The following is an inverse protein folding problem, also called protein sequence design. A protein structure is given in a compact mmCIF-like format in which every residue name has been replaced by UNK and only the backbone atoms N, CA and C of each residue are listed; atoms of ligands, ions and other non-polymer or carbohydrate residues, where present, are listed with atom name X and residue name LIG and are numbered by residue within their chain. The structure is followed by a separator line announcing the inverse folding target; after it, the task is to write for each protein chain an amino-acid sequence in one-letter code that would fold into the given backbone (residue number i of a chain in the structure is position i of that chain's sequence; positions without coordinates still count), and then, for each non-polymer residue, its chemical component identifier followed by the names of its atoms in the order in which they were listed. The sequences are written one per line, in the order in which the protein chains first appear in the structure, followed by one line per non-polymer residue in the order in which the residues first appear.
data_IF_746724518913
#
_entry.id   IF_746724518913
#
_cell.length_a   1.000
_cell.length_b   1.000
_cell.length_c   1.000
_cell.angle_alpha   90.00
_cell.angle_beta   90.00
_cell.angle_gamma   90.00
#
_symmetry.space_group_name_H-M   'P 1'
#
loop_
_entity.id
_entity.type
_entity.pdbx_description
1 polymer ?
#
# COMPACT_ATOMS: atom_id res chain seq x y z
N UNK A 1 -6.44 -16.55 22.40
CA UNK A 1 -5.87 -15.16 22.86
C UNK A 1 -6.22 -14.18 21.82
N UNK A 2 -6.28 -12.54 22.40
CA UNK A 2 -6.87 -12.05 21.38
C UNK A 2 -5.40 -11.33 20.87
N UNK A 3 -5.94 -10.70 19.96
CA UNK A 3 -4.49 -9.99 19.09
C UNK A 3 -4.90 -8.51 18.48
N UNK A 4 -3.93 -7.71 17.89
CA UNK A 4 -4.16 -6.55 17.21
C UNK A 4 -3.57 -7.12 15.81
N UNK A 5 -3.62 -6.41 14.82
CA UNK A 5 -3.39 -6.14 13.74
C UNK A 5 -2.88 -4.71 13.55
N UNK A 6 -1.13 -4.66 13.13
CA UNK A 6 -0.82 -3.04 13.38
C UNK A 6 0.09 -3.57 11.89
N UNK A 7 -0.06 -2.07 11.00
CA UNK A 7 0.21 -1.62 9.85
C UNK A 7 1.13 -0.56 9.68
N UNK A 8 1.59 0.59 8.74
CA UNK A 8 1.94 1.42 8.31
C UNK A 8 1.13 2.43 7.60
N UNK A 9 1.00 3.24 7.89
CA UNK A 9 0.39 4.59 7.02
C UNK A 9 0.47 4.02 5.31
N UNK A 10 1.16 3.11 4.84
CA UNK A 10 1.74 2.98 3.16
C UNK A 10 0.69 2.07 2.87
N UNK A 11 -0.26 1.34 3.59
CA UNK A 11 -1.73 1.07 3.92
C UNK A 11 -2.82 1.12 2.57
N UNK A 12 -3.01 2.76 2.82
CA UNK A 12 -3.44 3.39 2.38
C UNK A 12 -4.94 3.43 2.64
N UNK A 13 -5.21 2.62 3.24
CA UNK A 13 -7.21 2.15 4.12
C UNK A 13 -7.53 3.23 4.33
N UNK A 14 -8.70 3.52 4.10
CA UNK A 14 -9.33 4.67 4.51
C UNK A 14 -9.66 4.45 5.68
N UNK A 15 -10.27 5.51 6.51
CA UNK A 15 -9.92 5.69 8.04
C UNK A 15 -11.30 4.84 8.31
N UNK A 16 -12.22 5.37 7.89
CA UNK A 16 -13.69 3.90 8.40
C UNK A 16 -13.01 2.70 8.18
N UNK A 17 -12.57 2.14 6.93
CA UNK A 17 -11.97 1.03 7.23
C UNK A 17 -11.30 0.24 8.37
N UNK A 18 -10.52 1.69 8.98
CA UNK A 18 -8.85 1.54 9.94
C UNK A 18 -9.53 1.20 10.99
N UNK A 19 -10.96 2.03 11.44
CA UNK A 19 -11.42 2.15 12.34
C UNK A 19 -12.43 0.79 12.54
N UNK A 20 -13.51 0.69 11.64
CA UNK A 20 -14.11 -0.78 11.48
C UNK A 20 -13.77 -1.72 12.05
N UNK A 21 -12.06 -1.79 11.48
CA UNK A 21 -11.32 -3.22 12.17
C UNK A 21 -10.78 -3.22 12.54
N UNK A 22 -10.42 -1.92 13.74
CA UNK A 22 -9.63 -2.13 14.81
C UNK A 22 -8.00 -2.17 14.57
N UNK A 23 -7.70 -1.17 13.62
CA UNK A 23 -6.13 -1.80 13.11
C UNK A 23 -5.39 -0.56 13.76
N UNK A 24 -4.17 -1.26 13.87
CA UNK A 24 -3.04 -0.01 14.66
C UNK A 24 -2.37 0.57 13.58
N UNK A 25 -2.35 2.17 13.49
CA UNK A 25 -1.10 2.29 11.97
C UNK A 25 -0.08 2.81 12.85
N UNK A 26 1.33 2.49 12.10
CA UNK A 26 2.44 3.35 12.26
C UNK A 26 2.54 4.45 11.24
N UNK A 27 2.41 5.75 11.36
CA UNK A 27 2.27 6.79 10.62
C UNK A 27 3.88 7.12 10.28
N UNK A 28 4.31 6.93 8.99
CA UNK A 28 5.15 7.56 8.27
C UNK A 28 5.48 9.14 8.00
N UNK A 29 6.20 9.56 7.92
CA UNK A 29 6.77 10.69 7.83
C UNK A 29 6.54 11.50 6.37
N UNK A 30 6.32 12.63 6.08
CA UNK A 30 6.17 13.22 4.35
C UNK A 30 6.94 14.31 5.64
N UNK A 31 7.81 15.09 4.31
CA UNK A 31 8.82 16.57 5.10
C UNK A 31 8.64 17.10 3.74
N UNK A 32 8.00 18.91 3.43
CA UNK A 32 8.14 19.76 2.83
C UNK A 32 9.31 20.82 3.40
N UNK A 33 10.08 21.10 2.96
CA UNK A 33 11.50 22.02 3.28
C UNK A 33 11.64 21.76 4.60
N UNK A 34 11.26 22.47 5.95
CA UNK A 34 12.07 21.88 7.34
C UNK A 34 10.52 21.34 7.67
N UNK A 35 9.16 21.42 7.21
CA UNK A 35 8.04 20.72 7.88
C UNK A 35 8.06 19.31 7.75
N UNK A 36 7.62 18.72 8.97
CA UNK A 36 7.16 17.15 8.89
C UNK A 36 5.92 17.25 9.26
N UNK A 37 5.72 16.43 8.82
CA UNK A 37 3.98 15.99 8.80
C UNK A 37 3.82 14.56 9.02
N UNK A 38 3.33 13.70 9.76
CA UNK A 38 2.78 12.68 9.72
C UNK A 38 1.49 12.04 8.32
N UNK A 39 1.87 11.24 8.20
CA UNK A 39 1.69 10.74 6.50
C UNK A 39 -0.50 10.13 7.06
N UNK A 40 -0.27 9.71 8.40
CA UNK A 40 -1.79 9.46 8.90
C UNK A 40 -2.10 9.97 10.19
N UNK A 41 -3.01 10.63 11.14
CA UNK A 41 -3.49 10.88 12.03
C UNK A 41 -4.60 10.79 12.10
N UNK A 42 -4.71 9.73 13.14
CA UNK A 42 -6.50 9.47 13.58
C UNK A 42 -7.35 10.85 13.97
N UNK A 43 -8.15 11.19 13.15
CA UNK A 43 -9.14 12.04 13.16
C UNK A 43 -8.91 13.44 12.55
N UNK A 44 -7.70 12.96 11.76
CA UNK A 44 -7.03 14.64 11.05
C UNK A 44 -6.91 14.59 9.57
N UNK A 45 -7.53 15.02 8.82
CA UNK A 45 -7.56 14.77 7.14
C UNK A 45 -6.30 15.78 6.63
N UNK A 46 -5.36 14.96 6.07
CA UNK A 46 -4.34 15.41 5.32
C UNK A 46 -5.14 15.99 3.98
N UNK A 47 -4.56 17.83 3.50
CA UNK A 47 -5.56 18.03 2.30
C UNK A 47 -4.44 16.87 0.97
N UNK A 48 -4.71 16.43 0.55
CA UNK A 48 -3.77 15.18 -0.55
C UNK A 48 -4.77 16.01 -1.83
N UNK A 49 -5.15 16.62 -2.29
CA UNK A 49 -5.57 17.40 -3.27
C UNK A 49 -4.73 18.57 -3.20
N UNK A 50 -4.22 19.60 -1.90
CA UNK A 50 -3.41 20.39 -2.09
C UNK A 50 -1.90 19.94 -2.32
N UNK A 51 -1.80 18.87 -1.55
CA UNK A 51 -0.60 17.81 -1.77
C UNK A 51 -0.09 17.73 -3.39
N UNK A 52 -0.67 17.46 -4.04
CA UNK A 52 -0.49 16.55 -5.08
C UNK A 52 -0.54 18.01 -6.24
N UNK A 53 -1.06 19.38 -5.55
CA UNK A 53 -1.15 20.46 -6.49
C UNK A 53 0.75 20.97 -6.36
N UNK A 54 0.75 21.15 -4.79
CA UNK A 54 2.39 21.53 -4.32
C UNK A 54 2.94 20.56 -5.35
N UNK A 55 3.15 19.51 -5.87
CA UNK A 55 4.22 18.16 -6.24
C UNK A 55 3.85 18.87 -8.11
N UNK A 56 2.84 19.25 -8.42
CA UNK A 56 2.94 19.64 -10.26
C UNK A 56 3.23 20.91 -10.14
N UNK A 57 2.82 21.74 -8.83
CA UNK A 57 3.80 23.56 -9.05
C UNK A 57 5.40 23.28 -8.73
N UNK A 58 6.09 21.93 -8.56
CA UNK A 58 7.46 21.58 -8.66
C UNK A 58 8.11 21.54 -7.31
N UNK A 59 7.03 21.71 -6.15
CA UNK A 59 7.61 21.24 -4.98
C UNK A 59 7.97 19.96 -4.61
N UNK A 60 9.41 19.91 -3.73
CA UNK A 60 9.72 18.77 -3.44
C UNK A 60 9.39 18.37 -2.01
N UNK A 61 9.27 16.86 -2.06
CA UNK A 61 8.77 16.24 -0.82
C UNK A 61 9.61 14.76 -0.80
N UNK A 62 10.11 14.75 0.62
CA UNK A 62 11.17 13.87 0.89
C UNK A 62 10.09 13.00 2.28
N UNK A 63 10.48 12.04 2.48
CA UNK A 63 10.36 11.05 3.32
C UNK A 63 10.55 10.19 4.54
N UNK A 64 10.24 10.07 5.69
CA UNK A 64 11.16 8.98 6.61
C UNK A 64 10.43 8.02 7.65
N UNK A 65 10.78 7.25 7.75
CA UNK A 65 10.28 5.93 8.58
C UNK A 65 9.48 6.73 9.84
N UNK A 66 8.55 5.66 10.36
CA UNK A 66 7.50 6.46 11.71
C UNK A 66 8.22 6.43 12.74
N UNK A 67 8.25 7.46 13.72
CA UNK A 67 8.71 7.72 14.70
C UNK A 67 8.67 6.28 15.74
N UNK A 68 10.04 5.61 15.73
CA UNK A 68 10.02 4.82 16.02
C UNK A 68 9.53 4.54 17.61
N UNK A 69 9.86 5.63 18.74
CA UNK A 69 9.21 5.95 20.44
C UNK A 69 7.97 6.04 20.09
N UNK A 70 6.85 6.78 19.40
CA UNK A 70 5.87 6.87 19.18
C UNK A 70 5.48 5.07 19.11
N UNK A 71 5.71 4.30 18.38
CA UNK A 71 5.44 2.79 17.70
C UNK A 71 6.21 2.15 19.05
N UNK A 72 6.74 2.05 19.66
CA UNK A 72 7.54 1.66 20.99
C UNK A 72 6.28 1.85 21.77
N UNK A 73 5.72 2.66 22.27
CA UNK A 73 4.75 3.29 22.71
C UNK A 73 3.33 2.66 22.89
N UNK A 74 2.70 2.57 21.29
CA UNK A 74 1.78 1.84 20.92
C UNK A 74 1.89 0.48 21.24
N UNK A 75 2.93 0.03 20.90
CA UNK A 75 3.36 -1.72 21.04
C UNK A 75 3.15 -1.95 22.60
N UNK A 76 4.00 -1.07 23.14
CA UNK A 76 3.75 -1.28 24.72
C UNK A 76 2.00 -1.55 25.37
N UNK A 77 1.26 -0.53 24.91
CA UNK A 77 0.40 -0.24 25.00
C UNK A 77 -0.98 -1.52 24.82
N UNK A 78 -0.06 -2.19 23.65
CA UNK A 78 -1.29 -3.27 22.91
C UNK A 78 -0.36 -4.54 23.84
N UNK A 79 0.66 -4.70 24.37
CA UNK A 79 1.13 -6.00 24.98
C UNK A 79 0.84 -5.72 26.73
N UNK A 80 0.63 -4.62 27.31
CA UNK A 80 0.00 -4.46 28.53
C UNK A 80 -1.29 -4.51 28.54
N UNK A 81 -2.13 -4.18 27.73
CA UNK A 81 -3.47 -4.53 27.37
C UNK A 81 -4.01 -6.08 27.49
N UNK A 82 -2.89 -7.07 27.45
CA UNK A 82 -3.13 -8.34 26.93
C UNK A 82 -3.05 -8.68 25.47
N UNK A 83 -2.86 -8.27 24.33
CA UNK A 83 -2.98 -8.54 23.17
C UNK A 83 -1.70 -9.22 22.79
N UNK A 84 -1.63 -9.94 21.79
CA UNK A 84 -0.59 -10.20 20.77
C UNK A 84 -0.93 -9.17 19.43
N UNK A 85 0.35 -8.92 18.95
CA UNK A 85 0.64 -8.62 17.71
C UNK A 85 0.83 -8.80 16.49
N UNK A 86 0.03 -8.86 15.40
CA UNK A 86 0.34 -9.64 13.68
C UNK A 86 0.90 -8.05 13.16
N UNK A 87 2.04 -7.67 13.20
CA UNK A 87 2.41 -6.64 12.40
C UNK A 87 2.45 -7.14 10.38
N UNK A 88 1.53 -5.99 9.50
CA UNK A 88 1.98 -6.75 8.40
C UNK A 88 2.59 -5.03 7.42
N UNK A 89 4.00 -5.06 7.08
CA UNK A 89 4.54 -4.20 7.07
C UNK A 89 4.96 -3.53 5.44
N UNK A 90 4.84 -2.85 5.21
CA UNK A 90 5.10 -2.04 3.55
C UNK A 90 6.48 -3.04 3.04
N UNK A 91 6.63 -2.83 1.76
CA UNK A 91 7.94 -4.19 1.03
C UNK A 91 8.93 -3.31 1.94
N UNK A 92 9.91 -4.42 2.30
CA UNK A 92 11.24 -3.95 2.70
C UNK A 92 11.95 -3.62 1.14
N UNK A 93 11.64 -4.17 -0.31
CA UNK A 93 12.46 -3.66 -1.12
C UNK A 93 11.95 -1.76 -1.14
N UNK A 94 11.07 -1.28 -1.14
CA UNK A 94 10.93 -0.11 -1.18
C UNK A 94 11.38 0.79 0.05
N UNK A 95 11.50 0.41 1.15
CA UNK A 95 11.51 1.31 2.75
C UNK A 95 12.23 0.24 3.44
N UNK A 96 12.95 0.95 4.70
CA UNK A 96 13.49 -0.17 5.75
C UNK A 96 12.07 0.37 6.66
N UNK A 97 10.85 0.65 6.77
CA UNK A 97 9.81 0.52 7.85
C UNK A 97 9.80 -0.56 8.45
N UNK A 98 9.68 -1.92 7.79
CA UNK A 98 9.46 -3.07 7.52
C UNK A 98 10.81 -3.91 9.07
N UNK A 99 11.87 -3.32 8.34
CA UNK A 99 12.63 -3.60 9.01
C UNK A 99 13.13 -2.89 10.79
N UNK A 100 12.75 -1.97 10.42
CA UNK A 100 13.11 -0.53 11.71
C UNK A 100 11.71 -1.34 13.05
N UNK A 101 10.64 -1.68 12.26
CA UNK A 101 9.46 -1.96 13.16
C UNK A 101 9.57 -3.70 13.59
N UNK A 102 10.11 -4.28 12.91
CA UNK A 102 10.40 -5.80 13.20
C UNK A 102 11.11 -5.98 13.84
N UNK A 103 12.30 -5.29 14.37
CA UNK A 103 13.54 -5.20 14.89
C UNK A 103 13.09 -4.61 17.02
N UNK A 104 12.44 -3.64 16.73
CA UNK A 104 11.51 -3.05 17.42
C UNK A 104 10.98 -3.97 18.65
N UNK A 105 9.80 -4.34 17.73
CA UNK A 105 8.37 -5.20 18.29
C UNK A 105 9.57 -6.68 18.89
N UNK A 106 10.00 -7.60 18.09
CA UNK A 106 10.78 -8.38 18.69
C UNK A 106 11.94 -8.29 19.67
N UNK A 107 12.24 -6.87 19.88
CA UNK A 107 13.15 -6.81 20.71
C UNK A 107 12.23 -6.14 22.01
N UNK A 108 10.98 -5.71 21.69
CA UNK A 108 10.11 -5.50 22.83
C UNK A 108 9.53 -6.55 23.47
N UNK A 109 8.79 -7.29 22.67
CA UNK A 109 7.75 -8.87 23.24
C UNK A 109 9.11 -9.50 24.47
N UNK A 110 10.63 -9.57 24.14
CA UNK A 110 10.92 -10.11 25.43
C UNK A 110 11.00 -9.71 26.70
N UNK A 111 9.98 -8.39 27.03
CA UNK A 111 9.62 -7.88 28.28
C UNK A 111 8.47 -8.54 28.67
N UNK A 112 7.76 -9.19 27.73
CA UNK A 112 6.39 -9.43 27.62
C UNK A 112 6.49 -11.25 27.19
N UNK A 113 6.70 -11.94 28.42
CA UNK A 113 6.88 -13.38 28.06
C UNK A 113 5.55 -14.19 27.41
N UNK A 114 4.62 -13.75 28.12
CA UNK A 114 3.07 -14.23 27.85
C UNK A 114 2.28 -13.69 26.38
N UNK A 115 3.52 -13.09 25.50
CA UNK A 115 2.79 -12.03 24.16
C UNK A 115 3.47 -12.57 23.04
N UNK A 116 2.87 -12.52 21.98
CA UNK A 116 3.42 -13.06 20.92
C UNK A 116 3.28 -11.60 19.96
N UNK A 117 4.66 -11.76 19.22
CA UNK A 117 4.89 -10.26 17.70
C UNK A 117 5.18 -11.46 16.53
N UNK A 118 4.50 -11.14 15.97
CA UNK A 118 4.90 -12.02 14.71
C UNK A 118 4.66 -10.08 13.33
N UNK A 119 5.82 -10.53 12.82
CA UNK A 119 5.59 -9.42 11.58
C UNK A 119 6.28 -10.05 10.22
N UNK A 120 5.64 -9.61 8.87
CA UNK A 120 5.25 -10.32 7.41
C UNK A 120 5.78 -9.06 7.23
N UNK A 121 6.92 -9.03 6.04
CA UNK A 121 7.25 -8.66 4.95
C UNK A 121 6.07 -8.48 3.88
N UNK A 122 5.05 -7.65 3.85
CA UNK A 122 4.12 -8.20 2.70
C UNK A 122 4.70 -8.02 1.42
N UNK A 123 5.93 -7.66 1.08
CA UNK A 123 6.27 -7.39 -0.09
C UNK A 123 5.45 -6.61 -1.50
N UNK A 124 4.36 -5.46 -0.40
CA UNK A 124 2.95 -5.14 -1.15
C UNK A 124 3.29 -3.59 -0.94
N UNK A 125 2.46 -2.38 -1.84
CA UNK A 125 2.44 -1.17 -1.11
C UNK A 125 1.17 -0.63 -1.76
N UNK A 126 0.88 0.07 -0.71
CA UNK A 126 -0.68 0.80 -1.01
C UNK A 126 -1.85 0.04 -1.15
N UNK A 127 -2.80 0.33 -1.31
CA UNK A 127 -4.59 -0.80 -1.56
C UNK A 127 -3.63 -2.44 -1.29
N UNK A 128 -2.81 -2.48 -2.24
CA UNK A 128 -1.92 -3.32 -2.28
C UNK A 128 -1.62 -4.57 -0.50
N UNK A 129 -0.94 -3.69 0.19
CA UNK A 129 -0.43 -4.10 1.35
C UNK A 129 -1.83 -3.82 1.90
N UNK A 130 -2.85 -2.68 1.95
CA UNK A 130 -4.07 -2.46 2.60
C UNK A 130 -5.01 -3.96 2.47
N UNK A 131 -5.09 -4.18 1.16
CA UNK A 131 -5.70 -5.36 1.10
C UNK A 131 -5.76 -7.17 1.99
N UNK A 132 -4.18 -7.19 1.73
CA UNK A 132 -3.90 -8.12 2.65
C UNK A 132 -4.13 -8.00 4.09
N UNK A 133 -3.79 -6.67 4.69
CA UNK A 133 -4.24 -6.32 5.90
C UNK A 133 -6.09 -6.13 6.31
N UNK A 134 -6.82 -5.77 4.85
CA UNK A 134 -8.10 -5.89 5.57
C UNK A 134 -8.59 -7.42 5.74
N UNK A 135 -8.02 -8.48 4.84
CA UNK A 135 -8.08 -9.70 4.79
C UNK A 135 -7.70 -10.44 5.72
N UNK A 136 -6.99 -9.96 6.68
CA UNK A 136 -6.29 -10.43 7.63
C UNK A 136 -7.33 -10.10 9.21
N UNK A 137 -7.39 -8.54 8.55
CA UNK A 137 -8.64 -8.81 9.67
C UNK A 137 -10.03 -8.78 9.76
N UNK A 138 -10.73 -9.44 8.30
CA UNK A 138 -12.02 -10.09 8.70
C UNK A 138 -11.38 -11.29 8.98
N UNK A 139 -10.52 -12.32 8.98
CA UNK A 139 -10.24 -13.36 9.48
C UNK A 139 -10.17 -13.36 10.68
N UNK A 140 -9.52 -12.11 11.81
CA UNK A 140 -9.71 -12.07 13.07
C UNK A 140 -11.06 -11.91 13.82
N UNK A 141 -11.62 -11.07 12.55
CA UNK A 141 -13.51 -11.01 12.81
C UNK A 141 -13.81 -12.57 12.72
N UNK A 142 -13.66 -13.42 12.48
CA UNK A 142 -14.18 -14.49 12.17
C UNK A 142 -14.15 -15.69 13.01
N UNK A 143 -12.81 -15.33 13.87
CA UNK A 143 -12.14 -16.12 15.62
C UNK A 143 -10.85 -16.94 15.13
N UNK A 144 -10.42 -16.66 13.73
CA UNK A 144 -9.41 -17.20 13.66
C UNK A 144 -7.97 -16.76 14.62
N UNK A 145 -6.99 -17.61 14.52
CA UNK A 145 -5.86 -17.26 15.00
C UNK A 145 -4.98 -16.66 14.52
N UNK A 146 -3.75 -15.90 15.76
CA UNK A 146 -3.05 -15.45 14.92
C UNK A 146 -1.79 -16.07 13.86
N UNK A 147 -1.96 -17.21 14.11
CA UNK A 147 -0.90 -18.36 13.71
C UNK A 147 -1.99 -18.97 12.22
N UNK A 148 -2.99 -19.27 12.36
CA UNK A 148 -3.69 -19.16 11.25
C UNK A 148 -3.44 -17.97 10.20
N UNK A 149 -4.17 -17.09 10.55
CA UNK A 149 -3.74 -15.79 9.80
C UNK A 149 -2.79 -15.03 9.55
N UNK A 150 -1.41 -15.30 10.08
CA UNK A 150 0.06 -14.82 10.08
C UNK A 150 0.47 -16.15 8.55
N UNK A 151 -0.26 -17.42 8.66
CA UNK A 151 0.15 -18.34 7.44
C UNK A 151 -0.51 -17.95 6.62
N UNK A 152 -1.77 -17.68 6.48
CA UNK A 152 -2.70 -17.52 5.30
C UNK A 152 -2.19 -16.02 4.45
N UNK A 153 -1.51 -15.03 5.47
CA UNK A 153 -0.87 -14.34 4.69
C UNK A 153 0.43 -14.49 4.04
N UNK A 154 1.28 -15.13 4.57
CA UNK A 154 2.35 -15.94 4.04
C UNK A 154 2.05 -16.81 2.48
N UNK A 155 0.98 -17.10 2.55
CA UNK A 155 0.44 -18.37 1.57
C UNK A 155 -0.17 -17.27 0.36
N UNK A 156 -0.23 -16.00 0.78
CA UNK A 156 -1.14 -15.44 -0.19
C UNK A 156 -0.49 -13.96 -0.59
N UNK A 157 0.66 -13.84 0.51
CA UNK A 157 1.20 -12.50 -0.26
C UNK A 157 1.69 -12.51 -2.05
N UNK A 158 2.16 -13.46 -2.35
CA UNK A 158 2.82 -13.86 -3.60
C UNK A 158 1.63 -13.59 -5.08
N UNK A 159 0.26 -13.60 -3.85
CA UNK A 159 -1.08 -13.58 -4.67
C UNK A 159 -1.95 -12.66 -4.98
N UNK A 160 -1.32 -11.24 -3.98
CA UNK A 160 -1.77 -9.88 -4.45
C UNK A 160 -1.38 -9.17 -5.28
N UNK A 161 -1.40 -9.24 -6.77
CA UNK A 161 -1.79 -8.43 -7.96
C UNK A 161 -1.03 -6.85 -7.54
N UNK A 162 -0.49 -6.39 -8.38
CA UNK A 162 -0.34 -4.65 -8.15
C UNK A 162 0.17 -4.10 -9.96
N UNK A 163 -1.07 -3.71 -10.29
CA UNK A 163 -0.68 -3.03 -11.55
C UNK A 163 -0.71 -1.80 -11.78
N UNK A 164 0.29 -0.87 -11.88
CA UNK A 164 0.21 0.59 -12.20
C UNK A 164 0.42 1.55 -13.20
N UNK A 165 0.59 2.64 -13.37
CA UNK A 165 0.73 3.39 -14.23
C UNK A 165 0.64 4.95 -13.50
N UNK A 166 2.20 5.72 -13.98
CA UNK A 166 2.38 6.86 -13.07
C UNK A 166 2.31 7.67 -14.42
N UNK A 167 2.14 9.06 -14.30
CA UNK A 167 2.33 10.44 -15.43
C UNK A 167 4.22 10.16 -15.56
N UNK A 168 4.46 10.62 -14.58
CA UNK A 168 6.37 10.44 -14.77
C UNK A 168 7.15 9.90 -14.24
N UNK A 169 8.13 8.65 -14.77
CA UNK A 169 8.67 7.62 -14.22
C UNK A 169 9.44 8.56 -13.42
N UNK A 170 9.79 10.08 -13.61
CA UNK A 170 11.07 10.38 -12.60
C UNK A 170 10.95 10.55 -11.37
N UNK A 171 9.87 10.72 -10.77
CA UNK A 171 9.64 10.55 -9.74
C UNK A 171 10.05 9.16 -9.00
N UNK A 172 9.78 8.31 -9.34
CA UNK A 172 10.54 6.71 -8.80
C UNK A 172 11.79 6.55 -8.85
N UNK A 173 12.11 7.14 -10.11
CA UNK A 173 14.19 7.29 -10.40
C UNK A 173 14.81 8.03 -9.55
N UNK A 174 14.62 9.40 -9.46
CA UNK A 174 14.73 10.30 -8.67
C UNK A 174 14.75 9.88 -6.90
N UNK A 175 13.45 9.04 -6.66
CA UNK A 175 13.78 7.97 -5.01
C UNK A 175 14.35 7.29 -5.37
N UNK A 176 14.94 6.64 -6.31
CA UNK A 176 15.75 5.21 -6.15
C UNK A 176 15.00 4.12 -6.12
N UNK A 177 13.51 4.54 -6.19
CA UNK A 177 12.50 2.86 -6.54
C UNK A 177 11.82 2.37 -7.40
N UNK A 178 13.01 3.06 -8.55
CA UNK A 178 13.05 2.27 -9.98
C UNK A 178 14.47 2.91 -10.54
N UNK A 179 14.99 1.96 -11.03
CA UNK A 179 16.66 1.58 -11.51
C UNK A 179 16.53 3.13 -12.92
N UNK A 180 17.62 3.42 -13.00
CA UNK A 180 18.00 3.89 -14.37
C UNK A 180 18.08 3.23 -15.36
N UNK A 181 17.97 2.68 -15.71
CA UNK A 181 17.71 1.66 -16.86
C UNK A 181 16.29 1.62 -17.42
N UNK A 182 15.52 1.37 -16.55
CA UNK A 182 14.21 1.67 -16.39
C UNK A 182 13.13 2.54 -16.83
N UNK A 183 14.30 4.01 -16.07
CA UNK A 183 13.88 5.34 -16.02
C UNK A 183 13.87 5.93 -17.89
N UNK A 184 15.37 5.78 -18.24
CA UNK A 184 15.79 5.99 -19.59
C UNK A 184 14.31 5.83 -20.51
N UNK A 185 14.11 4.74 -20.41
CA UNK A 185 13.00 4.82 -21.28
C UNK A 185 12.05 4.84 -21.25
N UNK A 186 11.44 6.07 -20.45
CA UNK A 186 10.18 6.88 -20.51
C UNK A 186 10.24 8.17 -20.79
N UNK A 187 11.70 8.69 -20.96
CA UNK A 187 11.47 10.64 -21.42
C UNK A 187 10.90 11.28 -22.58
N UNK A 188 10.46 9.85 -23.01
CA UNK A 188 9.01 10.28 -24.53
C UNK A 188 7.69 10.85 -24.13
N UNK A 189 7.95 12.15 -24.96
CA UNK A 189 6.94 12.61 -24.48
C UNK A 189 5.54 11.86 -24.69
N UNK A 190 4.23 11.78 -23.81
CA UNK A 190 2.93 11.34 -24.00
C UNK A 190 3.64 9.81 -23.76
N UNK A 191 4.49 9.26 -22.98
CA UNK A 191 5.08 7.90 -22.53
C UNK A 191 3.91 7.27 -21.35
N UNK A 192 3.25 6.48 -21.20
CA UNK A 192 3.10 6.38 -19.66
C UNK A 192 3.40 4.45 -19.56
N UNK A 193 4.14 4.20 -18.37
CA UNK A 193 4.72 3.19 -18.42
C UNK A 193 3.15 2.35 -17.44
N UNK A 194 3.51 1.06 -17.60
CA UNK A 194 2.71 -0.02 -16.94
C UNK A 194 3.59 -0.50 -16.08
N UNK A 195 3.44 -0.60 -14.95
CA UNK A 195 4.22 -1.36 -14.05
C UNK A 195 3.59 -2.38 -13.11
N UNK A 196 4.65 -3.06 -12.84
CA UNK A 196 3.88 -3.98 -11.85
C UNK A 196 4.97 -4.43 -10.18
N UNK A 197 4.65 -5.06 -9.45
CA UNK A 197 5.35 -5.30 -7.94
C UNK A 197 5.80 -6.67 -8.12
N UNK A 198 7.12 -7.11 -8.57
CA UNK A 198 7.81 -8.45 -8.28
C UNK A 198 7.74 -9.14 -7.24
N UNK A 199 8.20 -10.63 -7.14
CA UNK A 199 7.87 -11.58 -5.68
C UNK A 199 8.87 -11.06 -4.95
N UNK A 200 10.16 -10.27 -5.33
CA UNK A 200 11.10 -9.28 -4.01
C UNK A 200 10.40 -8.07 -4.01
N UNK A 201 9.37 -7.70 -3.86
CA UNK A 201 8.13 -6.47 -3.27
C UNK A 201 9.30 -5.57 -4.50
N UNK A 202 9.75 -5.22 -5.63
CA UNK A 202 9.96 -3.97 -6.39
C UNK A 202 9.02 -3.80 -7.54
N UNK A 203 9.31 -2.73 -7.66
CA UNK A 203 8.76 -2.23 -8.45
C UNK A 203 9.26 -1.80 -9.98
N UNK A 204 8.79 -2.68 -10.80
CA UNK A 204 9.02 -3.12 -12.64
C UNK A 204 8.17 -2.55 -13.31
N UNK A 205 9.13 -1.92 -13.69
CA UNK A 205 8.35 -1.13 -15.52
C UNK A 205 8.00 -2.51 -16.75
N UNK A 206 7.08 -2.56 -16.61
CA UNK A 206 6.85 -3.63 -17.67
C UNK A 206 6.37 -3.76 -19.16
N UNK A 207 5.96 -2.53 -19.29
CA UNK A 207 5.03 -1.82 -20.50
C UNK A 207 5.46 -0.60 -20.82
N UNK A 208 5.43 0.23 -22.14
CA UNK A 208 5.41 1.31 -22.58
C UNK A 208 4.05 1.69 -23.35
N UNK A 209 3.32 2.48 -22.63
CA UNK A 209 2.06 2.68 -23.88
C UNK A 209 2.18 4.21 -24.02
N UNK A 210 1.28 4.79 -25.13
CA UNK A 210 1.54 6.01 -25.57
C UNK A 210 -0.23 6.69 -24.94
N UNK A 211 0.17 7.50 -24.54
CA UNK A 211 -1.69 8.07 -24.14
C UNK A 211 -2.02 7.62 -22.73
N UNK A 212 -2.67 8.11 -21.85
CA UNK A 212 -3.53 7.62 -20.70
C UNK A 212 -4.40 6.83 -20.67
N UNK A 213 -5.46 6.82 -21.41
CA UNK A 213 -6.51 5.62 -21.98
C UNK A 213 -5.78 4.52 -22.06
N UNK A 214 -4.75 4.25 -23.18
CA UNK A 214 -3.99 2.97 -22.94
C UNK A 214 -3.31 2.77 -22.07
N UNK A 215 -2.83 3.32 -21.16
CA UNK A 215 -2.06 2.17 -19.98
C UNK A 215 -3.23 1.84 -19.24
N UNK A 216 -4.35 2.63 -18.89
CA UNK A 216 -5.54 2.31 -17.78
C UNK A 216 -6.68 1.10 -18.37
N UNK A 217 -6.24 1.28 -19.66
CA UNK A 217 -6.53 -0.28 -20.41
C UNK A 217 -6.10 -1.64 -20.13
N UNK A 218 -4.23 -1.35 -20.44
CA UNK A 218 -3.32 -2.55 -19.99
C UNK A 218 -3.22 -2.75 -18.68
N UNK A 219 -3.76 -1.48 -17.73
CA UNK A 219 -4.04 -2.47 -16.12
C UNK A 219 -5.48 -3.40 -15.93
N UNK A 220 -6.18 -3.18 -17.18
CA UNK A 220 -7.54 -3.93 -16.99
C UNK A 220 -7.26 -5.32 -17.69
N UNK A 221 -6.22 -5.23 -18.64
CA UNK A 221 -5.78 -6.54 -19.72
C UNK A 221 -5.27 -7.35 -18.66
N UNK A 222 -4.03 -6.78 -18.45
CA UNK A 222 -3.29 -7.52 -16.92
C UNK A 222 -4.36 -8.10 -15.54
N UNK A 223 -5.59 -7.48 -15.77
CA UNK A 223 -6.26 -8.21 -14.45
C UNK A 223 -6.76 -8.90 -15.02
N UNK A 224 -7.43 -9.82 -16.41
CA UNK A 224 -8.11 -10.09 -17.37
C UNK A 224 -7.11 -11.91 -17.07
N UNK A 225 -5.54 -11.34 -17.41
CA UNK A 225 -4.48 -12.38 -17.55
C UNK A 225 -4.77 -13.04 -15.94
N UNK A 226 -4.63 -12.33 -15.00
CA UNK A 226 -4.52 -13.45 -13.90
C UNK A 226 -5.64 -13.46 -12.96
N UNK A 227 -6.74 -13.62 -12.97
CA UNK A 227 -7.84 -13.27 -12.42
C UNK A 227 -8.39 -14.48 -12.40
N UNK A 228 -8.88 -14.85 -10.77
CA UNK A 228 -9.09 -15.89 -10.26
C UNK A 228 -10.92 -15.08 -9.37
N UNK A 229 -12.09 -16.39 -10.15
CA UNK A 229 -13.22 -16.54 -10.32
C UNK A 229 -13.54 -17.50 -8.80
N UNK A 230 -14.78 -17.09 -8.77
CA UNK A 230 -15.60 -15.70 -9.02
C UNK A 230 -15.28 -14.48 -8.03
N UNK A 231 -15.00 -13.49 -8.61
CA UNK A 231 -15.09 -11.98 -8.07
C UNK A 231 -15.88 -11.79 -6.95
N UNK A 232 -16.98 -12.53 -7.09
CA UNK A 232 -17.68 -11.60 -5.78
C UNK A 232 -17.21 -12.19 -4.52
N UNK A 233 -16.18 -12.78 -4.67
CA UNK A 233 -15.54 -13.54 -3.16
C UNK A 233 -14.19 -12.33 -2.84
N UNK A 234 -14.24 -11.39 -3.84
CA UNK A 234 -12.91 -10.47 -3.56
C UNK A 234 -13.33 -9.45 -3.32
N UNK A 235 -12.59 -8.19 -2.51
CA UNK A 235 -12.66 -6.89 -2.88
C UNK A 235 -11.31 -6.20 -3.77
N UNK A 236 -11.80 -5.86 -4.64
CA UNK A 236 -10.45 -5.03 -5.90
C UNK A 236 -10.19 -3.85 -5.01
N UNK A 237 -9.11 -3.01 -5.88
CA UNK A 237 -8.87 -1.96 -4.73
C UNK A 237 -8.07 -1.22 -5.49
N UNK A 238 -7.84 0.51 -5.87
CA UNK A 238 -7.60 1.19 -6.79
C UNK A 238 -7.51 2.48 -5.61
N UNK A 239 -5.67 2.71 -6.10
CA UNK A 239 -5.27 4.11 -5.77
C UNK A 239 -5.17 5.05 -6.31
N UNK A 240 -5.05 6.27 -5.77
CA UNK A 240 -4.76 7.11 -7.05
C UNK A 240 -3.84 8.57 -6.57
N UNK A 241 -3.71 9.21 -7.08
CA UNK A 241 -2.06 10.18 -6.97
C UNK A 241 -3.21 11.45 -7.21
N UNK A 242 -4.49 11.86 -7.05
CA UNK A 242 -5.39 13.21 -7.26
C UNK A 242 -6.28 12.95 -8.88
N UNK A 243 -6.21 11.63 -9.54
CA UNK A 243 -6.55 11.06 -10.38
C UNK A 243 -8.23 10.48 -10.96
N UNK A 244 -8.88 11.06 -10.14
CA UNK A 244 -10.22 10.08 -9.43
C UNK A 244 -10.92 9.30 -10.83
N UNK A 245 -11.01 10.60 -11.68
CA UNK A 245 -11.27 10.13 -13.11
C UNK A 245 -10.92 9.23 -13.91
N UNK A 246 -10.29 8.53 -13.79
CA UNK A 246 -8.85 7.72 -14.31
C UNK A 246 -9.47 6.42 -13.23
N UNK A 247 -9.44 6.54 -11.93
CA UNK A 247 -9.71 5.32 -11.14
C UNK A 247 -11.32 4.77 -11.48
N UNK A 248 -11.83 6.09 -11.43
CA UNK A 248 -13.88 5.59 -11.90
C UNK A 248 -13.06 5.10 -13.15
N UNK A 249 -13.20 5.58 -14.08
CA UNK A 249 -12.87 4.95 -15.62
C UNK A 249 -12.41 3.36 -15.60
N UNK A 250 -11.42 3.19 -14.61
CA UNK A 250 -10.87 1.68 -14.66
C UNK A 250 -11.67 0.73 -14.05
N UNK A 251 -12.71 1.39 -13.22
CA UNK A 251 -13.79 0.86 -12.21
C UNK A 251 -14.82 0.28 -13.33
N UNK A 252 -15.24 1.48 -14.06
CA UNK A 252 -16.06 1.33 -15.14
C UNK A 252 -16.14 0.45 -16.04
N UNK A 253 -14.85 0.39 -16.51
CA UNK A 253 -13.88 -1.00 -16.98
C UNK A 253 -14.50 -1.99 -16.76
N UNK A 254 -14.23 -2.28 -15.49
CA UNK A 254 -14.30 -3.94 -14.86
C UNK A 254 -15.90 -4.06 -14.48
N UNK A 255 -16.77 -3.25 -14.00
CA UNK A 255 -18.05 -3.27 -14.04
C UNK A 255 -19.07 -3.72 -15.22
N UNK A 256 -18.24 -3.36 -16.47
CA UNK A 256 -19.31 -3.52 -17.64
C UNK A 256 -18.94 -4.51 -18.17
N UNK A 257 -17.64 -5.35 -17.55
CA UNK A 257 -17.66 -6.53 -18.26
C UNK A 257 -17.99 -7.70 -17.07
N UNK A 258 -17.78 -7.70 -16.17
CA UNK A 258 -18.33 -8.33 -14.47
C UNK A 258 -19.28 -8.21 -13.93
N UNK A 259 -19.79 -7.42 -14.12
CA UNK A 259 -21.06 -6.63 -13.37
C UNK A 259 -20.48 -5.63 -12.30
N UNK A 260 -21.41 -4.95 -11.07
CA UNK A 260 -21.12 -4.45 -9.74
C UNK A 260 -20.07 -5.01 -9.30
N UNK A 261 -19.22 -4.98 -8.65
CA UNK A 261 -18.25 -5.19 -7.79
C UNK A 261 -17.46 -4.62 -6.64
N UNK A 262 -16.93 -5.36 -5.62
CA UNK A 262 -16.76 -4.41 -4.19
C UNK A 262 -15.37 -3.75 -4.72
N UNK A 263 -15.39 -2.48 -4.01
CA UNK A 263 -14.08 -1.99 -4.27
C UNK A 263 -13.71 -0.91 -2.90
N UNK A 264 -12.53 -0.55 -2.97
CA UNK A 264 -12.15 0.19 -1.92
C UNK A 264 -11.09 1.16 -2.94
N UNK A 265 -11.56 2.69 -2.87
CA UNK A 265 -10.92 3.41 -3.55
C UNK A 265 -10.66 4.76 -2.91
N UNK A 266 -9.20 4.80 -2.70
CA UNK A 266 -8.34 5.81 -1.71
C UNK A 266 -7.38 6.43 -3.00
N UNK A 267 -7.03 7.55 -1.85
CA UNK A 267 -5.80 8.59 -2.56
C UNK A 267 -4.83 7.52 -2.40
N UNK A 268 -3.46 7.88 -2.71
CA UNK A 268 -2.20 6.92 -2.62
C UNK A 268 -1.92 8.39 -1.73
N UNK A 269 -0.97 7.99 -0.52
CA UNK A 269 -0.84 8.50 0.64
C UNK A 269 0.44 9.52 0.56
N UNK A 270 0.78 10.46 0.94
CA UNK A 270 1.65 11.60 0.93
C UNK A 270 2.96 10.92 1.15
N UNK A 271 3.48 9.65 1.63
CA UNK A 271 4.59 9.18 1.72
C UNK A 271 4.77 8.65 -0.01
N UNK A 272 4.06 7.33 -0.38
CA UNK A 272 4.00 6.91 -1.53
C UNK A 272 3.89 7.91 -2.91
N UNK A 273 3.28 8.96 -2.53
CA UNK A 273 2.97 10.20 -3.46
C UNK A 273 4.12 10.68 -3.72
N UNK A 274 4.84 10.96 -2.97
CA UNK A 274 5.82 12.01 -2.79
C UNK A 274 7.12 10.81 -3.70
N UNK A 275 6.83 10.24 -3.65
CA UNK A 275 7.84 8.76 -4.75
C UNK A 275 7.26 8.53 -6.03
N UNK A 276 6.32 8.23 -5.97
CA UNK A 276 4.95 8.51 -7.65
C UNK A 276 4.42 8.81 -7.77
N UNK A 277 4.75 10.88 -7.39
CA UNK A 277 3.99 11.79 -7.95
C UNK A 277 2.37 11.85 -8.65
N UNK A 278 2.16 12.89 -8.66
CA UNK A 278 0.74 13.35 -9.22
C UNK A 278 -0.11 12.31 -10.54
N UNK A 279 -1.15 11.87 -10.90
CA UNK A 279 -1.26 10.95 -11.87
C UNK A 279 -1.22 9.49 -11.57
N UNK A 280 -0.52 9.29 -10.44
CA UNK A 280 -0.38 7.51 -10.29
C UNK A 280 -1.98 6.82 -10.60
N UNK A 281 -1.84 5.79 -10.91
CA UNK A 281 -2.92 5.11 -11.13
C UNK A 281 -2.66 3.35 -10.66
N UNK A 282 -3.06 3.12 -9.68
CA UNK A 282 -2.54 1.04 -9.10
C UNK A 282 -3.94 0.69 -8.74
N UNK A 283 -3.95 -0.19 -9.28
CA UNK A 283 -4.92 -1.20 -8.96
C UNK A 283 -4.57 -2.47 -8.44
N UNK A 284 -4.97 -3.25 -7.40
CA UNK A 284 -5.29 -4.09 -6.71
C UNK A 284 -6.13 -5.22 -6.92
N UNK A 285 -5.70 -6.49 -6.49
CA UNK A 285 -6.39 -7.79 -6.56
C UNK A 285 -5.94 -9.10 -6.36
N UNK A 286 -6.49 -9.96 -5.72
CA UNK A 286 -6.16 -11.18 -5.78
C UNK A 286 -6.15 -12.38 -6.85
N UNK A 287 -5.07 -12.42 -7.95
CA UNK A 287 -4.97 -13.50 -8.56
C UNK A 287 -3.97 -14.58 -8.76
N UNK A 288 -4.17 -14.99 -9.81
CA UNK A 288 -3.70 -16.48 -10.26
C UNK A 288 -1.95 -16.67 -9.35
N UNK A 289 -1.19 -15.29 -9.55
CA UNK A 289 -0.12 -15.10 -9.61
C UNK A 289 0.45 -13.44 -9.60
N UNK A 290 1.20 -13.47 -9.37
CA UNK A 290 1.46 -12.00 -9.27
C UNK A 290 2.48 -11.37 -10.62
#
# INVERSE_FOLDING_TARGET
MTFKIATDSCCNLPEDIIDDLDLTIFPLVFIIGEEQHQSYLKGEVTDLQQFYTHMREGKVFTTSLPNLKDAEAELKAIFESGNDVLYLGFSSALSGTYEAINLLGNDLVKNYPERTFIAIDTLAASLGQGLLVYYAAKMRAEGKTIDEVASWVRENLLHMCHWFTVDDLMFLYRSGRVSRTAAFAGSLLNIKPVLHVDDEGRLIPVEKTRGRMKSIRRLFEHFKETLIEPLSDQTLAISHGDCIEDALTLKKMIEDEYGPQKFIINYVDPVIGAHSGPGTLAFFFMGSHR
#
